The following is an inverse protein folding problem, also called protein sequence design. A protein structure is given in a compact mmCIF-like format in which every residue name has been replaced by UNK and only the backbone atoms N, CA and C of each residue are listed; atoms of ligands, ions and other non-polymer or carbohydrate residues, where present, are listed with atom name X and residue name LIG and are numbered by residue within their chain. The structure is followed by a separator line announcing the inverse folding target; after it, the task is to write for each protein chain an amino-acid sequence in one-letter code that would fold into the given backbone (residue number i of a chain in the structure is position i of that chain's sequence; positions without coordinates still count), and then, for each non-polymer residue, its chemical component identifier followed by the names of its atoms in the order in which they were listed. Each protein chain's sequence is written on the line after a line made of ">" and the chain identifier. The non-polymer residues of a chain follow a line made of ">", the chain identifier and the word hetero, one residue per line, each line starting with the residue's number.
data_IF_550644741444
#
_entry.id   IF_550644741444
#
_cell.length_a   1.000
_cell.length_b   1.000
_cell.length_c   1.000
_cell.angle_alpha   90.00
_cell.angle_beta   90.00
_cell.angle_gamma   90.00
#
_symmetry.space_group_name_H-M   'P 1'
#
loop_
_entity.id
_entity.type
_entity.pdbx_description
1 polymer ?
#
# COMPACT_ATOMS: atom_id res chain seq x y z
N UNK A 1 16.72 16.18 -17.78
CA UNK A 1 16.40 14.86 -17.54
C UNK A 1 14.94 14.92 -17.30
N UNK A 2 13.87 14.54 -18.46
CA UNK A 2 12.37 14.62 -17.05
C UNK A 2 12.69 13.92 -16.23
N UNK A 3 11.63 13.65 -15.41
CA UNK A 3 11.31 12.57 -14.01
C UNK A 3 11.33 11.33 -14.53
N UNK A 4 10.38 11.20 -15.57
CA UNK A 4 10.36 9.41 -16.43
C UNK A 4 11.77 8.71 -16.38
N UNK A 5 12.55 9.69 -17.61
CA UNK A 5 14.07 9.27 -18.11
C UNK A 5 14.99 9.10 -16.50
N UNK A 6 15.17 10.42 -15.28
CA UNK A 6 16.14 10.00 -14.30
C UNK A 6 15.74 8.91 -13.74
N UNK A 7 14.52 8.16 -13.72
CA UNK A 7 14.13 7.35 -12.52
C UNK A 7 14.68 5.92 -13.52
N UNK A 8 13.70 6.04 -14.42
CA UNK A 8 14.03 5.06 -15.05
C UNK A 8 15.67 4.76 -14.94
N UNK A 9 16.33 5.36 -15.75
CA UNK A 9 17.85 5.06 -15.48
C UNK A 9 18.43 4.68 -14.33
N UNK A 10 18.33 5.25 -12.90
CA UNK A 10 18.31 5.47 -11.78
C UNK A 10 18.63 3.96 -11.35
N UNK A 11 16.90 3.17 -11.73
CA UNK A 11 16.45 1.64 -11.74
C UNK A 11 17.84 1.12 -12.42
N UNK A 12 17.73 1.11 -13.55
CA UNK A 12 18.36 0.39 -14.29
C UNK A 12 20.22 0.40 -14.20
N UNK A 13 20.66 1.12 -13.04
CA UNK A 13 21.77 1.11 -12.45
C UNK A 13 22.44 2.20 -13.68
N UNK A 14 21.88 3.06 -14.47
CA UNK A 14 22.55 4.36 -14.91
C UNK A 14 22.82 5.73 -14.50
N UNK A 15 23.81 6.28 -15.13
CA UNK A 15 24.05 7.55 -14.70
C UNK A 15 22.59 8.78 -15.02
N UNK A 16 22.00 9.23 -14.35
CA UNK A 16 21.15 10.11 -13.83
C UNK A 16 21.57 11.31 -14.45
N UNK A 17 20.55 12.71 -14.69
CA UNK A 17 21.43 14.05 -14.50
C UNK A 17 21.47 14.78 -12.70
N UNK A 18 20.60 13.76 -11.67
CA UNK A 18 20.70 13.81 -10.56
C UNK A 18 20.28 12.91 -9.87
N UNK A 19 20.40 12.42 -8.36
CA UNK A 19 19.71 11.71 -7.82
C UNK A 19 18.30 11.94 -7.91
N UNK A 20 17.16 10.63 -8.12
CA UNK A 20 15.54 11.09 -7.93
C UNK A 20 15.58 10.87 -6.90
N UNK A 21 14.20 12.10 -6.08
CA UNK A 21 13.88 12.09 -5.38
C UNK A 21 12.31 11.55 -5.15
N UNK A 22 12.65 10.76 -4.09
CA UNK A 22 11.49 10.15 -3.41
C UNK A 22 10.58 10.34 -1.80
N UNK A 23 9.85 10.56 -1.62
CA UNK A 23 8.81 10.26 -0.25
C UNK A 23 7.67 9.70 -0.50
N UNK A 24 7.52 8.64 0.44
CA UNK A 24 6.13 7.60 0.73
C UNK A 24 5.16 8.55 0.88
N UNK A 25 5.34 9.37 1.78
CA UNK A 25 4.31 10.26 2.54
C UNK A 25 4.54 11.40 3.38
N UNK A 26 3.84 12.45 2.83
CA UNK A 26 4.20 13.80 3.30
C UNK A 26 3.12 14.29 4.15
N UNK A 27 3.29 14.44 5.31
CA UNK A 27 2.54 14.64 6.99
C UNK A 27 1.55 15.73 6.52
N UNK A 28 0.49 15.72 7.13
CA UNK A 28 -0.84 16.69 7.02
C UNK A 28 -0.07 17.94 7.46
N UNK A 29 0.46 17.73 8.49
CA UNK A 29 1.01 19.03 9.40
C UNK A 29 1.81 19.68 8.86
N UNK A 30 2.98 19.30 8.32
CA UNK A 30 4.19 19.66 7.46
C UNK A 30 3.43 19.93 6.23
N UNK A 31 2.76 19.40 5.18
CA UNK A 31 1.94 20.11 4.21
C UNK A 31 1.48 21.54 4.40
N UNK A 32 0.62 21.62 5.48
CA UNK A 32 -0.21 23.07 5.33
C UNK A 32 1.00 23.99 5.97
N UNK A 33 2.05 23.40 6.67
CA UNK A 33 3.12 24.64 7.06
C UNK A 33 4.10 24.83 5.68
N UNK A 34 4.43 23.78 5.07
CA UNK A 34 4.83 24.18 3.52
C UNK A 34 3.94 25.43 3.06
N UNK A 35 3.04 25.17 2.51
CA UNK A 35 1.64 25.97 1.67
C UNK A 35 1.84 27.15 2.32
N UNK A 36 1.07 27.16 3.61
CA UNK A 36 1.48 28.51 4.42
C UNK A 36 2.87 29.21 4.14
N UNK A 37 3.80 28.79 4.51
CA UNK A 37 5.17 29.57 4.31
C UNK A 37 5.20 29.86 2.73
N UNK A 38 5.48 28.97 1.90
CA UNK A 38 4.89 29.58 0.53
C UNK A 38 4.38 30.84 0.08
N UNK A 39 3.36 31.05 0.68
CA UNK A 39 2.22 31.70 0.37
C UNK A 39 1.85 31.83 -0.97
N UNK A 40 1.97 32.66 -1.79
CA UNK A 40 1.14 33.88 -2.56
C UNK A 40 2.41 32.68 -4.42
N UNK A 41 3.62 32.39 -3.36
CA UNK A 41 4.20 31.64 -4.54
C UNK A 41 3.87 30.22 -4.70
N UNK A 42 2.86 29.69 -4.19
CA UNK A 42 2.32 28.19 -4.57
C UNK A 42 1.28 28.21 -4.74
N UNK A 43 0.98 27.98 -5.97
CA UNK A 43 -0.34 27.61 -7.02
C UNK A 43 -0.57 26.31 -7.33
N UNK A 44 -2.12 26.18 -6.67
CA UNK A 44 -2.65 24.82 -7.06
C UNK A 44 -3.71 24.66 -7.75
N UNK A 45 -2.31 24.21 -9.38
CA UNK A 45 -2.96 23.50 -10.06
C UNK A 45 -3.71 22.31 -9.91
N UNK A 46 -4.96 22.51 -9.45
CA UNK A 46 -5.88 21.05 -9.88
C UNK A 46 -5.48 19.98 -10.64
N UNK A 47 -4.70 19.39 -10.66
CA UNK A 47 -4.19 18.57 -11.47
C UNK A 47 -4.53 17.09 -10.90
N UNK A 48 -3.71 16.69 -10.48
CA UNK A 48 -4.05 14.87 -9.44
C UNK A 48 -4.06 15.54 -7.89
N UNK A 49 -4.34 14.27 -7.17
CA UNK A 49 -4.71 14.07 -6.04
C UNK A 49 -4.20 12.82 -5.74
N UNK A 50 -2.96 12.59 -4.93
CA UNK A 50 -2.20 11.64 -4.88
C UNK A 50 -2.50 10.64 -3.53
N UNK A 51 -2.39 9.51 -3.41
CA UNK A 51 -2.47 8.62 -2.10
C UNK A 51 -1.85 9.62 -1.44
N UNK A 52 -2.31 9.94 0.03
CA UNK A 52 -1.27 10.32 1.13
C UNK A 52 -0.44 11.97 0.44
N UNK A 53 -0.89 12.53 -0.08
CA UNK A 53 0.36 13.74 -0.80
C UNK A 53 -0.54 14.14 -2.50
N UNK A 54 0.22 15.60 -1.92
CA UNK A 54 -0.76 16.78 -2.81
C UNK A 54 0.25 16.51 -3.90
N UNK A 55 -0.19 16.26 -5.27
CA UNK A 55 1.04 16.40 -6.61
C UNK A 55 1.28 17.40 -6.41
N UNK A 56 0.92 18.84 -6.15
CA UNK A 56 1.63 20.23 -6.63
C UNK A 56 2.48 20.47 -5.59
N UNK A 57 2.00 20.16 -4.02
CA UNK A 57 3.32 19.99 -3.27
C UNK A 57 4.64 19.00 -3.31
N UNK A 58 4.17 17.96 -4.21
CA UNK A 58 5.30 16.94 -4.18
C UNK A 58 6.25 17.63 -5.71
N UNK A 59 5.63 18.34 -6.79
CA UNK A 59 6.27 19.27 -7.82
C UNK A 59 7.00 20.27 -7.54
N UNK A 60 6.57 21.35 -6.43
CA UNK A 60 7.27 21.99 -5.76
C UNK A 60 8.47 21.63 -5.20
N UNK A 61 8.26 21.00 -4.58
CA UNK A 61 9.76 20.05 -3.75
C UNK A 61 10.64 19.76 -4.23
N UNK A 62 10.23 19.19 -5.73
CA UNK A 62 11.35 18.57 -6.77
C UNK A 62 11.45 16.85 -6.25
N UNK A 63 9.85 16.68 -5.97
CA UNK A 63 10.46 14.95 -6.47
C UNK A 63 9.51 14.65 -7.87
N UNK A 64 10.69 13.22 -8.05
CA UNK A 64 10.82 12.59 -9.11
C UNK A 64 9.53 11.40 -9.06
N UNK A 65 9.24 10.95 -7.91
CA UNK A 65 8.13 10.00 -7.90
C UNK A 65 6.98 9.57 -6.80
N UNK A 66 6.03 9.56 -7.08
CA UNK A 66 4.70 9.91 -5.87
C UNK A 66 4.25 8.22 -5.80
N UNK A 67 4.15 7.67 -4.36
CA UNK A 67 3.57 6.66 -4.08
C UNK A 67 1.98 6.18 -3.74
N UNK A 68 2.14 5.12 -3.90
CA UNK A 68 -0.05 5.03 -4.22
C UNK A 68 -0.50 4.73 -5.43
N UNK A 69 -0.19 5.27 -6.22
CA UNK A 69 -0.88 5.37 -7.84
C UNK A 69 -1.26 4.06 -7.82
N UNK A 70 -2.26 3.97 -7.26
CA UNK A 70 -3.31 2.59 -8.21
C UNK A 70 -3.04 1.40 -6.26
N UNK A 71 -3.55 1.89 -4.87
CA UNK A 71 -3.67 0.19 -4.71
C UNK A 71 -4.41 -0.16 -4.97
N UNK A 72 -3.90 -1.92 -5.49
CA UNK A 72 -4.39 -2.38 -6.28
C UNK A 72 -5.92 -3.09 -5.45
N UNK A 73 -6.86 -3.28 -5.70
CA UNK A 73 -8.26 -3.49 -4.97
C UNK A 73 -8.14 -4.82 -5.16
N UNK A 74 -8.09 -6.06 -4.88
CA UNK A 74 -8.05 -7.18 -4.88
C UNK A 74 -9.91 -7.36 -4.49
N UNK A 75 -10.52 -8.09 -5.74
CA UNK A 75 -11.81 -8.97 -4.92
C UNK A 75 -12.24 -9.40 -3.59
N UNK A 76 -12.88 -9.48 -2.68
CA UNK A 76 -12.99 -9.95 -1.47
C UNK A 76 -14.30 -10.39 -2.00
N UNK A 77 -14.50 -12.22 -1.71
CA UNK A 77 -15.60 -11.94 -1.82
C UNK A 77 -17.07 -11.85 -0.67
N UNK A 78 -17.78 -10.97 -1.22
CA UNK A 78 -19.00 -10.80 -0.10
C UNK A 78 -19.53 -11.46 1.05
N UNK A 79 -19.71 -13.10 0.25
CA UNK A 79 -20.24 -13.63 0.77
C UNK A 79 -19.49 -14.19 2.29
N UNK A 80 -17.95 -14.43 2.12
CA UNK A 80 -17.06 -14.87 3.10
C UNK A 80 -16.88 -13.62 4.08
N UNK A 81 -17.01 -12.09 4.30
CA UNK A 81 -17.53 -11.38 4.63
C UNK A 81 -18.30 -11.44 5.62
N UNK A 82 -19.69 -11.64 4.99
CA UNK A 82 -20.56 -12.13 5.84
C UNK A 82 -20.76 -13.39 6.76
N UNK A 83 -20.29 -14.20 6.34
CA UNK A 83 -20.28 -15.43 6.87
C UNK A 83 -19.50 -15.78 8.02
N UNK A 84 -18.29 -14.77 7.93
CA UNK A 84 -17.13 -14.60 8.67
C UNK A 84 -16.70 -12.83 9.33
N UNK A 85 -17.77 -12.88 9.52
CA UNK A 85 -17.36 -11.33 10.24
C UNK A 85 -16.09 -10.89 10.81
N UNK A 86 -15.58 -10.21 10.82
CA UNK A 86 -14.32 -9.66 11.02
C UNK A 86 -14.92 -9.30 12.84
N UNK A 87 -13.82 -10.11 13.74
CA UNK A 87 -14.37 -9.59 15.12
C UNK A 87 -14.63 -7.33 15.32
N UNK A 88 -15.37 -7.51 16.07
CA UNK A 88 -15.64 -6.08 16.55
C UNK A 88 -15.28 -5.82 17.91
N UNK A 89 -14.25 -4.81 18.39
CA UNK A 89 -13.75 -4.23 18.87
C UNK A 89 -14.63 -3.39 20.14
N UNK A 90 -14.29 -3.03 21.27
CA UNK A 90 -15.11 -2.46 22.59
C UNK A 90 -14.60 -0.59 22.23
N UNK A 91 -14.06 -0.60 21.66
CA UNK A 91 -13.40 0.97 21.48
C UNK A 91 -13.96 0.77 19.60
N UNK A 92 -14.93 1.71 19.57
CA UNK A 92 -14.99 2.58 18.09
C UNK A 92 -14.63 2.65 17.07
N UNK A 93 -13.03 3.62 17.79
CA UNK A 93 -12.41 4.42 17.04
C UNK A 93 -11.42 2.98 16.44
N UNK A 94 -11.42 1.77 17.11
CA UNK A 94 -10.52 0.36 16.84
C UNK A 94 -11.36 -0.20 15.88
N UNK A 95 -10.69 -0.70 14.60
CA UNK A 95 -11.04 -2.27 14.12
C UNK A 95 -9.94 -3.22 13.86
N UNK A 96 -10.29 -4.24 13.11
CA UNK A 96 -9.73 -5.48 12.61
C UNK A 96 -9.95 -5.22 11.06
N UNK A 97 -8.72 -5.72 10.67
CA UNK A 97 -8.11 -5.87 9.01
C UNK A 97 -8.69 -7.56 9.13
N UNK A 98 -8.55 -7.77 7.73
CA UNK A 98 -8.57 -9.18 7.38
C UNK A 98 -6.84 -10.19 7.33
N UNK A 99 -5.82 -8.98 7.64
CA UNK A 99 -4.59 -9.89 8.44
C UNK A 99 -4.62 -9.90 9.80
N UNK A 100 -5.91 -9.64 10.81
CA UNK A 100 -5.76 -9.23 11.84
C UNK A 100 -5.14 -8.28 12.60
N UNK A 101 -4.99 -6.99 12.02
CA UNK A 101 -4.39 -5.89 12.57
C UNK A 101 -5.11 -5.22 13.07
N UNK A 102 -4.75 -4.59 14.24
CA UNK A 102 -5.96 -3.70 14.94
C UNK A 102 -5.50 -2.37 14.45
N UNK A 103 -6.41 -1.34 13.99
CA UNK A 103 -6.20 -0.20 13.72
C UNK A 103 -6.82 0.76 13.84
N UNK A 104 -6.09 2.04 14.79
CA UNK A 104 -6.88 3.04 15.36
C UNK A 104 -7.37 4.04 13.75
N UNK A 105 -8.70 4.59 14.08
CA UNK A 105 -9.16 5.68 13.04
C UNK A 105 -8.63 6.87 13.36
N UNK A 106 -8.11 7.13 11.93
CA UNK A 106 -7.23 8.49 12.52
C UNK A 106 -8.06 9.60 11.28
N UNK A 107 -8.74 10.75 11.88
CA UNK A 107 -9.83 11.31 11.35
C UNK A 107 -8.54 12.55 10.65
N UNK A 108 -7.44 12.74 11.44
CA UNK A 108 -6.59 14.10 10.55
C UNK A 108 -5.89 13.27 9.04
N UNK A 109 -5.87 11.68 8.94
CA UNK A 109 -5.29 11.28 8.10
C UNK A 109 -5.66 10.86 7.14
N UNK A 110 -7.24 10.43 7.19
CA UNK A 110 -7.83 10.14 6.07
C UNK A 110 -7.56 8.49 5.86
N UNK A 111 -6.86 7.59 6.80
CA UNK A 111 -6.13 6.87 7.06
C UNK A 111 -6.24 6.43 7.78
N UNK A 112 -6.37 4.87 8.71
CA UNK A 112 -6.21 4.24 9.64
C UNK A 112 -4.63 3.87 10.50
N UNK A 113 -4.33 4.41 11.47
CA UNK A 113 -2.84 4.07 12.01
C UNK A 113 -2.72 2.44 12.38
N UNK A 114 -1.80 1.50 12.09
CA UNK A 114 -1.66 0.26 12.57
C UNK A 114 -1.71 1.11 14.38
N UNK A 115 -2.18 -0.13 15.07
CA UNK A 115 -2.02 -0.02 16.29
C UNK A 115 -1.51 -0.98 17.54
N UNK A 116 -1.39 -2.29 16.66
CA UNK A 116 -1.94 -3.36 17.82
C UNK A 116 -1.62 -4.52 16.43
N UNK A 117 -1.51 -5.88 17.35
CA UNK A 117 -1.79 -7.26 16.87
C UNK A 117 -3.23 -8.14 17.37
N UNK A 118 -4.34 -8.48 16.55
CA UNK A 118 -5.14 -8.94 17.29
C UNK A 118 -5.16 -10.28 17.63
N UNK A 119 -4.52 -10.92 16.71
CA UNK A 119 -4.05 -12.80 16.63
C UNK A 119 -3.15 -12.88 17.62
N UNK A 120 -3.01 -13.49 18.85
CA UNK A 120 -2.70 -13.38 19.98
C UNK A 120 -2.05 -15.02 19.83
N UNK A 121 -2.59 -16.11 19.76
CA UNK A 121 -2.93 -17.61 19.47
C UNK A 121 -2.39 -18.52 18.02
N UNK A 122 -1.69 -19.52 18.37
CA UNK A 122 -1.82 -20.60 17.08
C UNK A 122 -3.56 -20.71 16.53
N UNK A 123 -4.32 -20.95 17.61
CA UNK A 123 -5.62 -21.16 16.44
C UNK A 123 -6.61 -19.97 16.10
N UNK A 124 -6.08 -19.12 16.97
CA UNK A 124 -6.74 -17.13 16.53
C UNK A 124 -6.13 -17.36 14.66
N UNK A 125 -4.82 -18.17 14.61
CA UNK A 125 -3.80 -17.38 13.30
C UNK A 125 -4.08 -18.74 12.64
N UNK A 126 -4.96 -19.77 12.25
CA UNK A 126 -5.55 -21.24 11.82
C UNK A 126 -6.28 -20.74 11.15
N UNK A 127 -7.48 -19.83 12.00
CA UNK A 127 -8.68 -19.86 11.93
C UNK A 127 -8.43 -18.63 10.78
N UNK A 128 -7.81 -17.09 11.12
CA UNK A 128 -7.77 -16.24 10.26
C UNK A 128 -7.22 -16.58 9.04
N UNK A 129 -5.85 -17.61 8.86
CA UNK A 129 -5.46 -17.68 7.82
C UNK A 129 -6.57 -18.64 6.53
N UNK A 130 -6.96 -19.61 7.26
CA UNK A 130 -8.19 -20.61 6.53
C UNK A 130 -9.18 -19.97 6.09
N UNK A 131 -10.00 -19.17 6.94
CA UNK A 131 -11.14 -18.17 6.36
C UNK A 131 -11.13 -17.36 5.16
N UNK A 132 -10.03 -16.28 5.52
CA UNK A 132 -9.61 -15.22 4.93
C UNK A 132 -8.88 -15.62 3.34
N UNK A 133 -7.46 -16.23 3.99
CA UNK A 133 -6.64 -16.54 2.81
C UNK A 133 -6.38 -17.80 2.05
N UNK A 134 -7.30 -18.73 2.65
CA UNK A 134 -7.29 -20.44 1.80
C UNK A 134 -8.20 -20.29 0.74
N UNK A 135 -8.60 -18.94 0.13
CA UNK A 135 -10.11 -18.73 -0.58
C UNK A 135 -9.00 -18.70 -2.17
N UNK A 136 -10.02 -18.74 -3.20
CA UNK A 136 -9.41 -18.03 -4.01
C UNK A 136 -9.61 -16.38 -4.33
N UNK A 137 -8.76 -15.77 -4.74
CA UNK A 137 -8.54 -14.05 -5.07
C UNK A 137 -9.05 -13.78 -5.88
N UNK A 138 -9.95 -13.36 -6.34
CA UNK A 138 -10.58 -12.78 -7.93
C UNK A 138 -9.51 -11.79 -8.23
N UNK A 139 -8.66 -11.64 -9.65
CA UNK A 139 -8.39 -9.80 -10.17
C UNK A 139 -9.41 -9.28 -10.48
N UNK A 140 -9.65 -8.03 -9.91
CA UNK A 140 -10.61 -6.89 -10.35
C UNK A 140 -9.64 -6.47 -11.77
N UNK A 141 -10.09 -7.22 -12.85
CA UNK A 141 -9.81 -6.59 -13.88
C UNK A 141 -10.15 -5.43 -14.41
N UNK A 142 -11.22 -4.99 -14.10
CA UNK A 142 -12.08 -3.61 -13.86
C UNK A 142 -11.10 -2.44 -13.17
N UNK A 143 -10.21 -2.51 -13.01
CA UNK A 143 -9.26 -1.63 -12.39
C UNK A 143 -8.28 -1.37 -13.88
N UNK A 144 -7.78 -2.17 -13.87
CA UNK A 144 -6.43 -1.74 -15.65
C UNK A 144 -7.34 -0.75 -16.17
N UNK A 145 -8.25 -0.59 -17.21
CA UNK A 145 -8.71 0.07 -17.81
C UNK A 145 -9.04 2.02 -17.53
N UNK A 146 -9.21 1.99 -16.18
CA UNK A 146 -9.75 2.83 -15.86
C UNK A 146 -8.00 3.60 -15.12
N UNK A 147 -7.17 3.05 -14.08
CA UNK A 147 -6.10 3.41 -14.02
C UNK A 147 -5.07 3.30 -15.53
N UNK A 148 -5.13 2.59 -16.46
CA UNK A 148 -4.73 3.19 -17.67
C UNK A 148 -4.79 4.72 -17.96
N UNK A 149 -6.47 4.80 -18.54
CA UNK A 149 -6.73 5.95 -18.91
C UNK A 149 -6.25 7.12 -18.38
N UNK A 150 -6.58 6.47 -16.62
CA UNK A 150 -5.29 8.05 -16.13
C UNK A 150 -4.25 8.52 -15.98
N UNK A 151 -3.42 7.29 -15.84
CA UNK A 151 -1.93 7.06 -16.89
C UNK A 151 -1.45 7.76 -18.13
N UNK A 152 -2.69 7.63 -19.20
CA UNK A 152 -3.35 8.46 -20.28
C UNK A 152 -2.34 10.40 -20.35
N UNK A 153 -2.61 10.51 -19.11
CA UNK A 153 -2.93 11.91 -19.18
C UNK A 153 -2.19 12.60 -18.11
N UNK A 154 -1.18 11.70 -17.15
CA UNK A 154 -0.50 12.23 -16.21
C UNK A 154 0.70 11.86 -16.36
N UNK A 155 0.94 13.23 -16.29
CA UNK A 155 2.68 14.19 -16.22
C UNK A 155 3.78 13.27 -15.92
N UNK A 156 3.77 12.70 -16.30
CA UNK A 156 5.28 11.73 -16.38
C UNK A 156 6.55 12.26 -16.57
N UNK A 157 6.81 13.02 -17.49
CA UNK A 157 7.59 14.28 -17.73
C UNK A 157 7.99 14.82 -16.04
N UNK A 158 7.12 15.21 -15.13
CA UNK A 158 7.12 15.92 -13.88
C UNK A 158 7.49 15.00 -12.85
N UNK A 159 6.65 13.68 -12.32
CA UNK A 159 6.45 13.06 -11.58
C UNK A 159 6.33 11.61 -12.29
N UNK A 160 6.44 10.64 -11.73
CA UNK A 160 6.50 9.00 -12.21
C UNK A 160 5.69 8.66 -11.22
N UNK A 161 4.41 8.24 -11.22
CA UNK A 161 3.78 7.24 -10.47
C UNK A 161 4.26 5.99 -10.09
N UNK A 162 3.88 5.59 -8.97
CA UNK A 162 4.30 4.58 -8.27
C UNK A 162 3.59 3.50 -7.76
N UNK A 163 2.96 2.35 -8.43
CA UNK A 163 1.94 1.13 -7.41
C UNK A 163 2.26 0.79 -6.34
N UNK A 164 1.65 0.35 -5.28
CA UNK A 164 2.29 -0.54 -4.56
C UNK A 164 1.66 -1.87 -4.54
N UNK A 165 2.55 -3.16 -3.80
CA UNK A 165 2.29 -4.37 -4.61
C UNK A 165 2.20 -4.74 -2.90
N UNK A 166 1.06 -5.68 -2.64
CA UNK A 166 0.74 -6.00 -1.34
C UNK A 166 1.78 -7.21 -1.02
N UNK A 167 2.58 -6.45 0.34
CA UNK A 167 3.74 -7.57 1.44
C UNK A 167 3.29 -9.06 1.59
N UNK A 168 4.18 -9.67 1.77
CA UNK A 168 3.96 -11.17 2.42
C UNK A 168 4.05 -11.24 4.03
N UNK A 169 5.44 -10.60 4.70
CA UNK A 169 5.75 -10.81 6.00
C UNK A 169 4.68 -9.72 6.75
N UNK A 170 5.10 -8.37 6.21
CA UNK A 170 4.90 -7.15 7.30
C UNK A 170 3.32 -7.58 7.55
N UNK A 171 2.37 -7.70 7.07
CA UNK A 171 1.59 -8.08 7.49
C UNK A 171 0.97 -9.39 8.02
N UNK A 172 1.72 -10.05 8.02
CA UNK A 172 1.87 -11.84 9.33
C UNK A 172 2.06 -11.21 10.44
N UNK A 173 3.64 -10.84 10.08
CA UNK A 173 4.18 -10.07 11.69
C UNK A 173 2.90 -9.45 12.64
N UNK A 174 2.69 -8.26 11.74
CA UNK A 174 1.69 -7.36 12.12
C UNK A 174 0.06 -7.71 12.59
N UNK A 175 -0.17 -8.33 12.16
CA UNK A 175 -1.09 -9.09 12.76
C UNK A 175 -1.56 -10.44 13.92
N UNK A 176 0.18 -10.98 14.10
CA UNK A 176 0.22 -11.73 14.70
C UNK A 176 0.67 -11.67 16.01
N UNK A 177 1.57 -10.27 15.87
CA UNK A 177 2.54 -9.91 16.91
C UNK A 177 4.08 -10.73 16.65
N UNK A 178 5.08 -9.98 17.36
CA UNK A 178 6.55 -10.17 17.14
C UNK A 178 6.49 -11.37 18.25
N UNK A 179 5.50 -11.71 19.40
CA UNK A 179 6.25 -13.19 20.49
C UNK A 179 5.34 -14.24 19.28
N UNK A 180 4.23 -14.14 18.74
CA UNK A 180 4.07 -15.46 18.00
C UNK A 180 4.57 -15.29 17.19
N UNK A 181 5.03 -14.29 16.45
CA UNK A 181 5.64 -14.69 15.10
C UNK A 181 7.28 -14.96 15.05
N UNK A 182 7.85 -15.15 15.78
CA UNK A 182 9.28 -15.44 16.34
C UNK A 182 8.89 -17.02 16.83
N UNK A 183 7.83 -17.00 17.84
CA UNK A 183 7.38 -18.72 18.27
C UNK A 183 7.34 -19.11 16.90
N UNK A 184 6.60 -18.74 16.02
CA UNK A 184 6.49 -20.00 14.83
C UNK A 184 7.56 -20.36 14.22
N UNK A 185 8.09 -18.64 13.58
CA UNK A 185 9.27 -18.99 13.43
C UNK A 185 10.87 -20.16 13.85
N UNK A 186 10.64 -20.02 14.67
CA UNK A 186 11.63 -20.62 15.65
C UNK A 186 11.03 -22.32 15.74
N UNK A 187 10.10 -22.73 16.05
CA UNK A 187 9.20 -23.65 16.50
C UNK A 187 8.19 -24.33 15.89
N UNK A 188 7.73 -23.63 14.78
CA UNK A 188 6.50 -24.48 13.70
C UNK A 188 6.95 -23.74 12.34
N UNK A 189 7.96 -23.90 11.71
CA UNK A 189 8.35 -23.27 10.20
C UNK A 189 7.66 -23.69 9.46
N UNK A 190 6.82 -25.09 9.44
CA UNK A 190 5.97 -25.33 8.18
C UNK A 190 4.55 -24.60 8.69
N UNK A 191 4.33 -24.38 9.32
CA UNK A 191 3.34 -23.27 9.64
C UNK A 191 3.33 -22.01 9.69
N UNK A 192 4.33 -21.58 9.83
CA UNK A 192 4.72 -20.08 8.98
C UNK A 192 4.81 -20.28 7.70
N UNK A 193 5.20 -20.73 6.96
CA UNK A 193 5.51 -21.21 5.53
C UNK A 193 3.68 -21.09 5.04
N UNK A 194 2.78 -21.83 5.72
CA UNK A 194 1.86 -22.26 5.13
C UNK A 194 1.54 -21.27 5.13
N UNK A 195 1.43 -20.17 5.98
CA UNK A 195 0.59 -18.92 5.98
C UNK A 195 1.52 -17.39 5.53
N UNK A 196 2.77 -18.10 5.04
CA UNK A 196 3.20 -17.28 3.52
C UNK A 196 2.80 -17.75 2.42
N UNK A 197 2.76 -19.08 2.07
CA UNK A 197 2.32 -19.61 0.77
C UNK A 197 0.65 -19.05 0.51
N UNK A 198 0.08 -19.21 1.69
CA UNK A 198 -1.62 -18.58 1.24
C UNK A 198 -1.21 -17.17 0.91
N UNK A 199 -0.89 -16.11 1.92
CA UNK A 199 -0.65 -14.75 1.53
C UNK A 199 0.05 -14.36 0.21
N UNK A 200 0.94 -14.99 -0.12
CA UNK A 200 2.25 -15.18 -1.55
C UNK A 200 0.82 -15.41 -2.74
N UNK A 201 -0.34 -16.01 -2.73
CA UNK A 201 -1.63 -15.98 -3.34
C UNK A 201 -2.28 -14.65 -4.06
N UNK A 202 -2.36 -13.64 -2.87
CA UNK A 202 -2.75 -12.31 -2.97
C UNK A 202 -1.50 -11.47 -3.81
N UNK A 203 -0.46 -11.89 -3.44
CA UNK A 203 0.96 -10.70 -3.50
C UNK A 203 1.48 -11.07 -5.26
N UNK A 204 1.22 -12.57 -5.65
CA UNK A 204 1.31 -12.46 -6.84
C UNK A 204 0.12 -12.58 -7.75
N UNK A 205 -1.51 -12.53 -7.08
CA UNK A 205 -2.70 -11.58 -8.29
C UNK A 205 -3.05 -10.53 -8.02
N UNK A 206 -2.62 -9.35 -6.86
CA UNK A 206 -2.01 -7.87 -6.95
C UNK A 206 -1.02 -7.88 -8.49
N UNK A 207 0.03 -8.42 -8.26
CA UNK A 207 1.27 -8.18 -9.19
C UNK A 207 1.01 -8.17 -10.46
N UNK A 208 0.14 -9.60 -10.89
CA UNK A 208 -0.30 -9.98 -12.11
C UNK A 208 -1.17 -8.73 -12.80
N UNK A 209 -2.10 -8.20 -11.89
CA UNK A 209 -2.71 -7.18 -12.42
C UNK A 209 -2.48 -6.01 -12.72
N UNK A 210 -1.11 -5.23 -11.88
CA UNK A 210 -0.34 -4.42 -12.18
C UNK A 210 0.00 -4.69 -13.52
N UNK A 211 0.83 -5.75 -13.56
CA UNK A 211 1.75 -6.28 -14.74
C UNK A 211 1.13 -5.92 -16.14
N UNK A 212 -0.39 -5.63 -16.24
CA UNK A 212 -1.28 -5.14 -17.54
C UNK A 212 -1.50 -4.14 -17.28
N UNK A 213 -0.78 -3.01 -16.19
CA UNK A 213 -1.06 -1.85 -16.65
C UNK A 213 0.26 -1.03 -17.23
N UNK A 214 -0.94 0.21 -17.49
CA UNK A 214 0.59 0.93 -18.11
C UNK A 214 1.88 2.07 -17.10
N UNK A 215 2.24 1.21 -16.14
CA UNK A 215 2.90 1.60 -14.42
C UNK A 215 4.26 1.14 -15.17
N UNK A 216 5.23 2.58 -15.17
CA UNK A 216 6.75 1.63 -15.15
C UNK A 216 7.55 0.98 -14.13
N UNK A 217 6.47 1.72 -12.52
CA UNK A 217 7.60 1.66 -11.71
C UNK A 217 6.42 0.69 -10.68
N UNK A 218 6.82 -0.21 -9.62
CA UNK A 218 6.05 -0.84 -8.73
C UNK A 218 6.95 -1.05 -7.19
N UNK A 219 6.09 -0.56 -6.43
CA UNK A 219 7.12 -0.58 -4.92
C UNK A 219 6.66 -1.58 -4.08
N UNK A 220 7.29 -1.93 -3.44
CA UNK A 220 7.55 -3.23 -2.12
C UNK A 220 8.03 -2.96 -1.27
N UNK A 221 7.20 -2.69 0.09
CA UNK A 221 7.64 -2.72 1.31
C UNK A 221 7.56 -3.62 2.46
N UNK A 222 8.28 -4.61 2.34
CA UNK A 222 8.26 -5.83 3.10
C UNK A 222 9.13 -5.30 4.56
#
# INVERSE_FOLDING_TARGET
>A
MNAHERVIKTLNHEEPDRVPLFCQAIMPGFERNLTKYWGNEYKHDEKYVLYLSDYNVKRKLGFDLCWGFGVVPMKFPRKILKDNPLPKLEDPDKFVDLDGKVFLRNPEFNMPWYYENYITTEEMADHFYETYFSIEWEENSAFIPKLNKTLETFPLDEIVPCAHISHILEPIWEGLGLALFTKLLRKKKDKLKKYIDLRTKIAVAGSKILAETDLDVFFCCD
#
